data_IF_000964823408
#
_entry.id   IF_000964823408
#
_cell.length_a   1.000
_cell.length_b   1.000
_cell.length_c   1.000
_cell.angle_alpha   90.00
_cell.angle_beta   90.00
_cell.angle_gamma   90.00
#
_symmetry.space_group_name_H-M   'P 1'
#
loop_
_entity.id
_entity.type
_entity.pdbx_description
1 polymer ?
#
# COMPACT_ATOMS: atom_id res chain seq x y z
N UNK A 1 17.63 0.93 -11.83
CA UNK A 1 16.35 1.60 -12.61
C UNK A 1 16.57 2.69 -11.79
N UNK A 2 16.80 3.92 -11.99
CA UNK A 2 16.58 5.29 -11.69
C UNK A 2 14.65 4.99 -11.05
N UNK A 3 14.72 5.69 -9.92
CA UNK A 3 13.26 5.52 -9.15
C UNK A 3 12.42 6.64 -9.98
N UNK A 4 11.88 6.66 -11.43
CA UNK A 4 11.31 7.86 -12.00
C UNK A 4 9.92 8.28 -11.27
N UNK A 5 9.16 7.36 -9.93
CA UNK A 5 7.60 8.23 -9.83
C UNK A 5 7.75 6.97 -8.10
N UNK A 6 7.10 7.76 -7.46
CA UNK A 6 6.91 7.29 -6.16
C UNK A 6 5.29 7.29 -5.89
N UNK A 7 4.66 5.73 -5.63
CA UNK A 7 3.26 5.77 -5.41
C UNK A 7 2.88 5.58 -4.16
N UNK A 8 2.27 6.44 -3.46
CA UNK A 8 0.95 5.91 -2.27
C UNK A 8 -0.27 6.45 -2.23
N UNK A 9 -0.82 5.17 -1.32
CA UNK A 9 -2.38 5.16 -1.72
C UNK A 9 -2.59 6.91 -1.05
N UNK A 10 -3.84 7.25 -1.13
CA UNK A 10 -4.02 8.94 -0.63
C UNK A 10 -6.02 8.32 -0.57
N UNK A 11 -6.15 9.75 0.07
CA UNK A 11 -8.16 9.80 0.12
C UNK A 11 -8.03 11.50 0.54
N UNK A 12 -9.12 11.45 -0.48
CA UNK A 12 -9.11 13.31 -0.50
C UNK A 12 -10.53 13.04 0.74
N UNK A 13 -11.37 11.53 0.82
CA UNK A 13 -12.12 11.96 1.34
C UNK A 13 -12.27 10.52 2.86
N UNK A 14 -11.88 11.37 4.30
CA UNK A 14 -11.25 10.00 4.75
C UNK A 14 -10.89 9.17 4.44
N UNK A 15 -10.63 8.44 5.63
CA UNK A 15 -9.60 6.53 5.90
C UNK A 15 -10.04 5.30 4.66
N UNK A 16 -10.61 6.35 3.65
CA UNK A 16 -10.94 5.08 2.78
C UNK A 16 -10.14 4.78 1.44
N UNK A 17 -9.11 5.72 1.55
CA UNK A 17 -7.73 6.04 0.31
C UNK A 17 -7.88 5.36 -1.14
N UNK A 18 -9.23 5.66 -1.64
CA UNK A 18 -9.53 5.46 -2.82
C UNK A 18 -8.62 5.86 -4.12
N UNK A 19 -7.67 6.79 -3.68
CA UNK A 19 -6.75 7.49 -4.86
C UNK A 19 -5.47 7.13 -4.40
N UNK A 20 -4.41 7.30 -5.50
CA UNK A 20 -2.68 7.17 -5.59
C UNK A 20 -2.74 8.52 -5.51
N UNK A 21 -1.65 9.15 -4.42
CA UNK A 21 -0.64 10.14 -4.99
C UNK A 21 0.60 9.83 -5.44
N UNK A 22 0.70 10.47 -6.62
CA UNK A 22 1.90 9.98 -7.65
C UNK A 22 3.08 10.98 -7.62
N UNK A 23 4.38 10.38 -7.11
CA UNK A 23 5.32 11.63 -6.48
C UNK A 23 6.49 11.63 -7.72
N UNK A 24 6.47 12.51 -8.36
CA UNK A 24 7.52 12.61 -9.44
C UNK A 24 8.54 14.14 -9.03
N UNK A 25 9.75 13.76 -9.78
CA UNK A 25 10.48 14.66 -9.95
C UNK A 25 10.02 16.16 -10.06
N UNK A 26 10.13 17.22 -9.38
CA UNK A 26 9.57 18.41 -9.85
C UNK A 26 7.91 18.07 -9.53
N UNK A 27 6.82 17.09 -9.39
CA UNK A 27 5.75 17.02 -10.11
C UNK A 27 4.58 16.37 -8.69
N UNK A 28 3.73 16.91 -8.01
CA UNK A 28 2.87 15.79 -7.54
C UNK A 28 1.37 15.79 -8.38
N UNK A 29 0.90 14.52 -8.27
CA UNK A 29 -0.23 14.21 -9.12
C UNK A 29 -1.54 13.16 -7.80
N UNK A 30 -2.37 13.51 -7.81
CA UNK A 30 -3.45 12.16 -7.59
C UNK A 30 -4.04 11.53 -8.98
N UNK A 31 -3.61 10.46 -8.67
CA UNK A 31 -4.31 9.75 -9.69
C UNK A 31 -5.66 8.88 -9.18
N UNK A 32 -7.07 9.06 -9.84
CA UNK A 32 -8.24 8.45 -9.72
C UNK A 32 -7.86 6.77 -10.40
N UNK A 33 -8.24 5.99 -9.42
CA UNK A 33 -8.13 4.59 -10.16
C UNK A 33 -9.46 4.33 -10.90
N UNK A 34 -9.39 3.83 -12.03
CA UNK A 34 -10.75 3.22 -13.10
C UNK A 34 -11.51 1.81 -12.20
N UNK A 35 -12.81 2.04 -12.91
CA UNK A 35 -13.47 1.09 -11.88
C UNK A 35 -12.53 -0.31 -12.55
N UNK A 36 -11.79 -0.32 -13.77
CA UNK A 36 -11.49 -1.51 -14.40
C UNK A 36 -10.30 -2.15 -13.74
N UNK A 37 -9.17 -1.09 -13.60
CA UNK A 37 -7.94 -1.29 -12.36
C UNK A 37 -8.36 -1.54 -11.01
N UNK A 38 -9.85 -1.22 -10.35
CA UNK A 38 -9.79 -1.51 -9.66
C UNK A 38 -10.49 -3.30 -9.29
N UNK A 39 -11.69 -3.12 -10.16
CA UNK A 39 -11.76 -4.79 -10.33
C UNK A 39 -10.92 -5.74 -10.58
N UNK A 40 -9.50 -5.09 -11.62
CA UNK A 40 -8.56 -6.08 -11.97
C UNK A 40 -7.31 -6.85 -10.74
N UNK A 41 -7.38 -5.59 -9.84
CA UNK A 41 -6.92 -5.61 -8.68
C UNK A 41 -7.48 -6.52 -7.98
N UNK A 42 -9.23 -6.24 -7.61
CA UNK A 42 -10.02 -7.37 -6.97
C UNK A 42 -9.99 -8.65 -7.09
N UNK A 43 -9.75 -8.91 -8.43
CA UNK A 43 -9.67 -10.20 -8.75
C UNK A 43 -8.35 -11.02 -8.88
N UNK A 44 -7.08 -10.18 -8.62
CA UNK A 44 -6.00 -10.55 -8.11
C UNK A 44 -5.57 -11.15 -6.99
N UNK A 45 -5.97 -10.24 -6.28
CA UNK A 45 -6.12 -9.95 -4.57
C UNK A 45 -6.86 -11.27 -4.11
N UNK A 46 -8.33 -11.71 -4.87
CA UNK A 46 -8.40 -13.10 -4.59
C UNK A 46 -8.12 -13.89 -5.01
N UNK A 47 -7.27 -13.97 -5.90
CA UNK A 47 -6.37 -15.01 -6.81
C UNK A 47 -5.02 -15.43 -5.36
N UNK A 48 -4.97 -14.28 -5.11
CA UNK A 48 -3.44 -14.08 -4.78
C UNK A 48 -3.60 -14.77 -3.01
N UNK A 49 -5.20 -15.01 -2.37
CA UNK A 49 -5.50 -14.82 -1.30
C UNK A 49 -5.61 -16.44 -1.01
N UNK A 50 -7.24 -16.75 -2.46
CA UNK A 50 -6.57 -18.23 -2.70
C UNK A 50 -5.57 -19.07 -2.74
N UNK A 51 -4.46 -18.69 -3.57
CA UNK A 51 -3.31 -19.30 -3.70
C UNK A 51 -2.97 -19.63 -2.37
N UNK A 52 -2.73 -18.36 -1.79
CA UNK A 52 -2.04 -18.27 -0.16
C UNK A 52 -2.75 -19.61 0.82
N UNK A 53 -4.15 -19.26 0.93
CA UNK A 53 -4.87 -20.35 1.69
C UNK A 53 -4.75 -22.02 1.08
N UNK A 54 -4.68 -22.44 0.27
CA UNK A 54 -4.66 -23.42 -0.28
C UNK A 54 -3.41 -24.19 -0.37
N UNK A 55 -2.49 -23.62 -0.52
CA UNK A 55 -0.91 -24.09 -0.88
C UNK A 55 0.36 -23.59 0.34
N UNK A 56 -0.75 -22.69 0.99
CA UNK A 56 0.28 -22.65 2.17
C UNK A 56 0.09 -23.47 3.41
N UNK A 57 -1.37 -23.29 3.57
CA UNK A 57 -1.98 -24.12 4.94
C UNK A 57 -1.34 -25.45 4.30
N UNK A 58 -1.74 -26.46 3.82
CA UNK A 58 -1.10 -27.85 3.42
C UNK A 58 0.38 -28.08 3.34
N UNK A 59 1.05 -27.06 2.73
CA UNK A 59 2.47 -27.02 3.14
C UNK A 59 2.94 -27.16 4.20
N UNK A 60 2.70 -26.09 5.07
CA UNK A 60 2.67 -25.88 6.51
C UNK A 60 2.50 -27.17 7.44
N UNK A 61 1.41 -28.05 6.81
CA UNK A 61 1.09 -29.26 7.77
C UNK A 61 1.72 -30.20 6.93
N UNK A 62 1.83 -30.14 6.05
CA UNK A 62 2.98 -31.11 5.54
C UNK A 62 4.71 -31.43 5.89
N UNK A 63 5.11 -30.10 5.59
CA UNK A 63 6.29 -29.75 6.57
C UNK A 63 6.39 -30.06 8.13
N UNK A 64 5.59 -29.48 8.91
CA UNK A 64 5.24 -30.30 10.16
C UNK A 64 5.23 -31.22 10.60
N UNK A 65 4.90 -32.32 9.87
CA UNK A 65 4.61 -33.50 9.71
C UNK A 65 5.80 -34.63 9.82
N UNK A 66 6.50 -33.89 8.81
CA UNK A 66 7.74 -34.37 7.74
C UNK A 66 8.95 -33.82 9.28
N UNK A 67 8.72 -32.91 9.74
CA UNK A 67 10.12 -32.24 10.74
C UNK A 67 9.65 -32.78 12.14
N UNK A 68 8.11 -33.14 12.04
CA UNK A 68 8.00 -33.78 14.01
C UNK A 68 7.15 -34.74 14.38
N UNK A 69 6.93 -35.87 13.90
CA UNK A 69 6.44 -37.01 13.44
C UNK A 69 6.02 -37.55 15.06
N UNK A 70 6.48 -36.78 16.00
CA UNK A 70 6.39 -37.68 17.32
C UNK A 70 6.04 -36.41 18.24
N UNK A 71 6.13 -35.37 17.89
CA UNK A 71 5.77 -34.20 18.79
C UNK A 71 3.91 -33.92 19.02
N UNK A 72 4.01 -33.76 20.12
CA UNK A 72 2.00 -33.76 20.60
C UNK A 72 1.15 -32.70 19.69
N UNK A 73 0.47 -33.04 18.75
CA UNK A 73 0.00 -32.37 17.05
C UNK A 73 -0.62 -30.96 18.00
N UNK A 74 -0.74 -30.57 19.34
CA UNK A 74 -1.00 -29.25 19.59
C UNK A 74 -0.13 -28.46 19.32
N UNK A 75 0.82 -28.85 20.07
CA UNK A 75 2.25 -27.39 19.93
C UNK A 75 2.33 -27.08 18.41
N UNK A 76 2.37 -28.02 17.80
CA UNK A 76 3.14 -28.34 16.11
C UNK A 76 2.12 -27.51 15.77
N UNK A 77 0.60 -27.80 15.93
CA UNK A 77 -0.52 -27.02 15.24
C UNK A 77 -0.37 -25.15 15.06
N UNK A 78 -0.25 -24.94 16.67
CA UNK A 78 0.30 -23.40 16.84
C UNK A 78 1.18 -22.90 16.44
N UNK A 79 2.36 -23.34 16.76
CA UNK A 79 3.80 -23.14 15.73
C UNK A 79 3.26 -23.10 14.15
N UNK A 80 2.91 -23.80 13.86
CA UNK A 80 2.31 -23.66 11.63
C UNK A 80 1.00 -22.56 11.59
N UNK A 81 0.05 -22.69 12.73
CA UNK A 81 -0.72 -21.59 12.66
C UNK A 81 0.25 -19.79 12.58
N UNK A 82 0.63 -19.80 14.12
CA UNK A 82 1.57 -18.59 13.36
C UNK A 82 2.64 -18.08 12.56
N UNK A 83 2.79 -19.05 12.16
CA UNK A 83 4.19 -18.68 10.75
C UNK A 83 3.23 -18.44 9.48
N UNK A 84 1.86 -19.31 9.87
CA UNK A 84 0.76 -18.77 8.50
C UNK A 84 0.26 -17.33 8.59
N UNK A 85 -0.20 -16.84 10.47
CA UNK A 85 -0.25 -15.93 9.87
C UNK A 85 0.55 -14.76 9.83
N UNK A 86 1.82 -14.78 10.20
CA UNK A 86 2.93 -14.31 9.98
C UNK A 86 3.45 -14.01 8.32
N UNK A 87 2.85 -15.35 7.30
CA UNK A 87 3.71 -15.28 6.11
C UNK A 87 2.23 -14.67 5.01
N UNK A 88 1.20 -14.78 5.89
CA UNK A 88 -0.51 -13.98 5.30
C UNK A 88 -0.04 -12.03 5.71
N UNK A 89 0.57 -12.12 6.50
CA UNK A 89 0.87 -10.64 6.71
C UNK A 89 1.68 -9.76 6.20
N UNK A 90 2.92 -11.20 5.51
CA UNK A 90 4.26 -10.78 4.77
C UNK A 90 3.43 -10.59 3.37
N UNK A 91 2.72 -11.36 2.80
CA UNK A 91 1.76 -11.49 1.42
C UNK A 91 0.83 -10.51 1.20
N UNK A 92 0.38 -10.14 2.38
CA UNK A 92 -0.77 -8.99 2.53
C UNK A 92 0.13 -7.53 2.33
N UNK A 93 0.92 -7.49 3.07
CA UNK A 93 2.29 -6.01 2.74
C UNK A 93 2.66 -5.99 1.67
N UNK A 94 3.61 -7.08 0.85
CA UNK A 94 4.37 -7.27 -0.67
C UNK A 94 3.28 -7.27 -1.43
N UNK A 95 1.23 -7.57 -1.58
CA UNK A 95 0.52 -7.25 -2.11
C UNK A 95 -0.01 -5.70 -2.35
N UNK A 96 -0.05 -4.88 -1.16
CA UNK A 96 -0.11 -3.57 -0.85
C UNK A 96 0.81 -2.91 -2.02
N UNK A 97 2.19 -2.96 -1.96
CA UNK A 97 3.04 -2.30 -2.85
C UNK A 97 2.85 -2.40 -3.97
N UNK A 98 2.60 -4.29 -4.46
CA UNK A 98 2.37 -4.68 -6.10
C UNK A 98 1.14 -4.09 -6.37
N UNK A 99 0.15 -3.89 -5.60
CA UNK A 99 -1.20 -3.38 -6.37
C UNK A 99 -1.40 -1.99 -6.81
N UNK A 100 0.02 -1.16 -6.49
CA UNK A 100 -0.07 0.43 -6.35
C UNK A 100 0.05 0.72 -7.85
N UNK A 101 1.27 0.10 -8.66
CA UNK A 101 1.30 0.17 -10.16
C UNK A 101 0.04 0.07 -10.81
N UNK A 102 -0.64 -1.26 -10.69
CA UNK A 102 -1.20 -1.50 -11.41
C UNK A 102 -2.50 -0.84 -10.76
N UNK A 103 -2.79 0.19 -9.81
CA UNK A 103 -4.09 0.51 -9.70
C UNK A 103 -4.03 2.00 -10.62
N UNK A 104 -2.24 2.47 -10.54
CA UNK A 104 -1.85 3.74 -11.66
C UNK A 104 -1.69 3.67 -12.94
N UNK A 105 -2.04 2.48 -13.80
CA UNK A 105 -1.65 1.99 -14.96
C UNK A 105 -2.68 3.43 -15.90
N UNK A 106 -3.78 2.64 -15.78
CA UNK A 106 -5.03 3.44 -16.62
C UNK A 106 -5.70 4.77 -15.32
N UNK A 107 -5.73 5.39 -14.84
CA UNK A 107 -6.00 6.47 -13.99
C UNK A 107 -7.68 6.89 -15.01
N UNK A 108 -8.62 6.92 -14.31
CA UNK A 108 -9.58 7.60 -14.89
C UNK A 108 -9.64 9.15 -14.67
N UNK A 109 -8.76 9.93 -14.09
CA UNK A 109 -8.49 11.04 -13.49
C UNK A 109 -7.49 11.22 -13.33
N UNK A 110 -6.58 12.47 -13.70
CA UNK A 110 -5.28 12.68 -13.18
C UNK A 110 -5.82 14.14 -12.30
N UNK A 111 -5.17 14.66 -11.36
CA UNK A 111 -5.18 15.96 -10.85
C UNK A 111 -4.23 16.36 -10.49
N UNK A 112 -3.34 17.28 -11.16
CA UNK A 112 -2.27 17.91 -10.50
C UNK A 112 -2.50 18.41 -9.09
N UNK A 113 -1.77 18.25 -8.18
CA UNK A 113 -1.39 19.44 -6.73
C UNK A 113 -0.22 20.29 -7.21
N UNK A 114 -0.63 21.05 -6.19
CA UNK A 114 0.33 22.42 -6.05
C UNK A 114 0.35 22.10 -4.53
N UNK A 115 1.51 21.72 -4.07
CA UNK A 115 1.43 21.54 -2.34
C UNK A 115 1.67 23.42 -1.75
N UNK A 116 0.83 23.06 -0.67
CA UNK A 116 0.84 24.10 0.52
C UNK A 116 0.93 23.70 1.39
N UNK A 117 0.87 22.82 2.23
CA UNK A 117 1.79 22.89 3.83
C UNK A 117 1.44 20.96 3.81
N UNK A 118 1.80 20.46 5.09
CA UNK A 118 1.93 19.29 5.43
C UNK A 118 2.13 18.75 6.88
N UNK A 119 0.93 18.08 6.88
CA UNK A 119 0.70 18.03 8.69
C UNK A 119 0.87 16.45 8.93
N UNK A 120 1.67 15.96 9.51
CA UNK A 120 1.87 14.39 10.55
C UNK A 120 1.04 14.51 11.59
N UNK A 121 0.35 13.31 11.11
CA UNK A 121 -0.56 13.04 11.95
C UNK A 121 0.25 11.49 12.67
N UNK A 122 -0.22 10.85 13.83
CA UNK A 122 1.01 9.64 14.26
C UNK A 122 0.89 8.52 13.61
N UNK A 123 -0.76 8.01 12.98
CA UNK A 123 -0.61 7.28 11.27
C UNK A 123 -1.37 7.43 10.34
N UNK A 124 -1.09 9.02 10.06
CA UNK A 124 -1.24 9.12 8.61
C UNK A 124 -0.62 10.60 8.28
N UNK A 125 -0.60 10.57 7.43
CA UNK A 125 0.05 12.04 6.72
C UNK A 125 -1.00 12.93 6.10
N UNK A 126 -1.47 14.09 6.40
CA UNK A 126 -2.50 14.77 5.80
C UNK A 126 -1.77 16.20 4.94
N UNK A 127 -1.67 15.79 3.77
CA UNK A 127 -1.21 16.84 2.64
C UNK A 127 -1.90 18.30 2.43
N UNK A 128 -2.01 19.07 2.26
CA UNK A 128 -2.89 20.02 2.04
C UNK A 128 -2.18 20.49 0.43
N UNK A 129 -2.72 20.55 -0.56
CA UNK A 129 -2.52 20.92 -1.91
C UNK A 129 -3.20 21.79 -2.36
N UNK A 130 -3.56 22.53 -3.26
CA UNK A 130 -4.23 23.18 -4.04
C UNK A 130 -4.66 21.98 -5.20
N UNK A 131 -5.49 21.53 -6.38
CA UNK A 131 -5.94 21.08 -6.67
C UNK A 131 -7.26 21.78 -7.92
N UNK A 132 -6.78 22.26 -8.85
CA UNK A 132 -7.61 22.94 -10.15
C UNK A 132 -8.07 24.34 -9.37
N UNK A 133 -7.48 24.64 -8.76
CA UNK A 133 -7.66 26.36 -7.54
C UNK A 133 -8.78 26.06 -6.26
N UNK A 134 -8.75 24.70 -6.17
CA UNK A 134 -9.50 24.47 -5.17
C UNK A 134 -8.31 23.67 -3.83
N UNK A 135 -8.17 24.33 -2.52
CA UNK A 135 -7.91 23.61 -1.55
C UNK A 135 -8.32 22.30 -1.16
N UNK A 136 -7.59 20.76 -1.26
CA UNK A 136 -7.95 19.89 -0.98
C UNK A 136 -6.78 19.28 0.14
N UNK A 137 -7.29 18.58 0.84
CA UNK A 137 -6.74 18.10 2.20
C UNK A 137 -6.83 16.60 1.47
N UNK A 138 -5.44 15.63 1.51
CA UNK A 138 -5.41 14.54 0.84
C UNK A 138 -4.48 13.58 2.03
N UNK A 139 -5.61 12.48 3.05
CA UNK A 139 -4.76 11.68 3.59
C UNK A 139 -4.01 10.67 3.20
N UNK A 140 -2.29 10.48 3.41
CA UNK A 140 -1.46 9.53 3.15
C UNK A 140 -1.22 8.35 4.38
N UNK A 141 -1.19 6.92 3.98
CA UNK A 141 -0.74 6.42 5.11
C UNK A 141 0.66 5.97 5.18
N UNK A 142 1.03 5.89 6.10
CA UNK A 142 2.68 6.02 6.50
C UNK A 142 3.42 6.97 7.52
N UNK A 143 4.55 6.59 7.77
CA UNK A 143 5.13 7.45 8.59
C UNK A 143 6.03 8.70 7.26
N UNK A 144 5.87 9.20 8.70
CA UNK A 144 6.71 10.72 8.32
C UNK A 144 8.00 10.91 7.47
N UNK A 145 9.01 9.72 8.19
CA UNK A 145 10.12 9.54 7.10
C UNK A 145 9.75 9.64 5.50
N UNK A 146 8.94 8.54 5.50
CA UNK A 146 8.61 7.94 4.15
C UNK A 146 8.14 9.26 2.98
N UNK A 147 6.90 9.98 3.36
CA UNK A 147 6.57 11.46 3.14
C UNK A 147 7.82 12.29 2.53
N UNK A 148 8.40 12.38 4.22
CA UNK A 148 9.86 13.27 3.80
C UNK A 148 10.60 13.38 2.86
N UNK A 149 11.44 11.67 2.96
CA UNK A 149 11.90 11.83 1.62
C UNK A 149 11.24 11.32 0.10
N UNK A 150 9.94 11.23 0.11
CA UNK A 150 9.32 11.27 -1.23
C UNK A 150 9.63 12.93 -1.57
N UNK A 151 8.75 13.56 -0.71
CA UNK A 151 8.74 14.97 -0.71
C UNK A 151 10.28 15.74 -1.31
N UNK A 152 11.31 15.23 -0.51
CA UNK A 152 12.65 15.81 -1.02
C UNK A 152 13.35 14.96 -2.00
N UNK A 153 12.88 14.11 -2.64
CA UNK A 153 13.11 13.32 -4.12
C UNK A 153 11.95 14.01 -5.49
N UNK A 154 10.92 14.71 -4.68
CA UNK A 154 10.60 15.38 -5.79
C UNK A 154 10.91 17.49 -5.69
N UNK A 155 11.79 17.05 -5.08
CA UNK A 155 12.35 18.80 -4.80
C UNK A 155 11.57 19.90 -4.10
N UNK A 156 10.65 19.31 -3.27
CA UNK A 156 9.61 20.11 -2.27
C UNK A 156 10.35 19.76 -0.93
N UNK A 157 10.71 21.12 -0.35
CA UNK A 157 10.78 20.99 1.00
C UNK A 157 9.72 20.96 1.71
N UNK A 158 9.63 20.15 2.78
CA UNK A 158 8.23 19.99 3.51
C UNK A 158 8.67 21.00 4.55
N UNK A 159 8.07 22.52 4.30
CA UNK A 159 7.47 23.52 5.66
C UNK A 159 7.09 22.79 6.52
N UNK A 160 8.09 22.32 7.82
CA UNK A 160 7.74 22.34 9.08
C UNK A 160 7.16 23.46 9.80
N UNK A 161 5.70 23.38 10.09
CA UNK A 161 4.90 24.01 11.21
C UNK A 161 4.76 23.02 12.14
#
# INVERSE_FOLDING_TARGET
MAVERLLFRAGRQGYTYPEILEVRLGSLRILVPSAESIRRVHVLSTVVALAYIFIAGPLLGAVALALMPNVGGVAVGVAAGVVFFLGLFGVLVWWDRWSLPLLAEAPRRIVPLELIDTQSYRTFQEIRARAEGTEVRVAIPGSRSRLGEAMSFAGMSTISS
#
